data_IF_377065010693
#
_entry.id   IF_377065010693
#
_cell.length_a   1.000
_cell.length_b   1.000
_cell.length_c   1.000
_cell.angle_alpha   90.00
_cell.angle_beta   90.00
_cell.angle_gamma   90.00
#
_symmetry.space_group_name_H-M   'P 1'
#
loop_
_entity.id
_entity.type
_entity.pdbx_description
1 polymer ?
#
# COMPACT_ATOMS: atom_id res chain seq x y z
N UNK A 1 -21.66 15.28 -17.19
CA UNK A 1 -20.49 14.49 -17.28
C UNK A 1 -19.54 14.19 -15.67
N UNK A 2 -19.12 13.36 -16.43
CA UNK A 2 -17.75 12.26 -15.36
C UNK A 2 -16.83 13.52 -15.08
N UNK A 3 -16.61 13.59 -13.52
CA UNK A 3 -15.33 14.54 -13.06
C UNK A 3 -14.33 13.89 -13.47
N UNK A 4 -13.94 12.82 -13.75
CA UNK A 4 -12.55 12.02 -13.62
C UNK A 4 -12.77 11.60 -15.33
N UNK A 5 -11.01 10.99 -15.63
CA UNK A 5 -10.84 10.66 -16.74
C UNK A 5 -10.04 9.12 -16.87
N UNK A 6 -11.01 8.72 -18.08
CA UNK A 6 -10.72 7.31 -18.34
C UNK A 6 -10.15 7.40 -19.99
N UNK A 7 -9.25 6.57 -20.16
CA UNK A 7 -8.38 6.06 -21.18
C UNK A 7 -9.28 5.30 -22.04
N UNK A 8 -9.44 5.49 -23.62
CA UNK A 8 -10.62 4.79 -24.49
C UNK A 8 -10.28 3.01 -23.99
N UNK A 9 -9.03 2.80 -24.01
CA UNK A 9 -8.96 1.74 -23.94
C UNK A 9 -8.94 0.78 -21.92
N UNK A 10 -9.60 1.37 -21.53
CA UNK A 10 -10.01 1.36 -20.03
C UNK A 10 -11.25 0.76 -20.18
N UNK A 11 -11.45 0.13 -19.00
CA UNK A 11 -12.94 -0.39 -18.55
C UNK A 11 -13.72 -0.29 -17.66
N UNK A 12 -14.68 0.39 -17.10
CA UNK A 12 -15.25 1.01 -16.08
C UNK A 12 -16.66 0.49 -16.17
N UNK A 13 -16.96 -0.59 -15.36
CA UNK A 13 -18.56 -1.29 -15.17
C UNK A 13 -19.64 -0.41 -14.60
N UNK A 14 -20.41 -0.69 -14.74
CA UNK A 14 -21.34 -0.15 -14.23
C UNK A 14 -22.03 -0.39 -13.00
N UNK A 15 -21.97 0.73 -11.83
CA UNK A 15 -21.76 0.69 -10.28
C UNK A 15 -20.65 1.13 -9.50
N UNK A 16 -19.29 1.72 -10.76
CA UNK A 16 -18.58 1.91 -10.06
C UNK A 16 -18.40 3.31 -9.47
N UNK A 17 -18.02 3.75 -8.53
CA UNK A 17 -17.86 5.13 -7.65
C UNK A 17 -16.57 5.53 -7.97
N UNK A 18 -16.54 6.32 -8.41
CA UNK A 18 -15.12 6.70 -8.68
C UNK A 18 -15.25 8.40 -8.29
N UNK A 19 -14.41 9.17 -7.62
CA UNK A 19 -14.32 10.72 -7.24
C UNK A 19 -13.58 11.25 -8.46
N UNK A 20 -13.59 12.90 -8.03
CA UNK A 20 -13.56 13.89 -8.80
C UNK A 20 -12.12 13.44 -9.36
N UNK A 21 -11.18 14.11 -10.40
CA UNK A 21 -9.96 14.22 -10.87
C UNK A 21 -9.38 12.78 -10.37
N UNK A 22 -9.48 11.64 -10.85
CA UNK A 22 -9.11 10.22 -10.72
C UNK A 22 -8.64 10.14 -12.11
N UNK A 23 -7.95 9.58 -12.41
CA UNK A 23 -7.03 9.23 -13.89
C UNK A 23 -7.49 7.83 -13.97
N UNK A 24 -7.97 7.44 -15.13
CA UNK A 24 -7.81 5.44 -15.20
C UNK A 24 -7.08 6.08 -16.69
N UNK A 25 -6.25 4.88 -16.54
CA UNK A 25 -4.90 4.46 -17.90
C UNK A 25 -5.39 3.47 -18.56
N UNK A 26 -4.53 3.09 -19.89
CA UNK A 26 -4.74 2.29 -20.73
C UNK A 26 -5.29 1.12 -20.11
N UNK A 27 -5.98 0.44 -20.76
CA UNK A 27 -6.04 -1.49 -19.77
C UNK A 27 -6.46 -1.79 -18.60
N UNK A 28 -6.80 -0.56 -17.92
CA UNK A 28 -7.55 -0.71 -17.01
C UNK A 28 -8.76 -1.24 -16.69
N UNK A 29 -8.90 -2.48 -15.54
CA UNK A 29 -10.03 -2.56 -15.29
C UNK A 29 -11.10 -2.16 -14.08
N UNK A 30 -12.08 -1.18 -14.17
CA UNK A 30 -12.68 -0.99 -12.80
C UNK A 30 -13.77 -1.52 -12.34
N UNK A 31 -14.42 -2.90 -12.15
CA UNK A 31 -15.23 -3.09 -11.70
C UNK A 31 -16.67 -3.09 -10.87
N UNK A 32 -18.02 -2.98 -10.97
CA UNK A 32 -19.18 -2.12 -10.53
C UNK A 32 -18.62 -2.59 -8.94
N UNK A 33 -19.24 -1.90 -8.18
CA UNK A 33 -18.83 -1.76 -7.05
C UNK A 33 -17.71 -1.31 -6.38
N UNK A 34 -16.80 -1.31 -6.91
CA UNK A 34 -15.31 -1.09 -6.39
C UNK A 34 -16.09 0.89 -6.22
N UNK A 35 -15.10 1.43 -4.66
CA UNK A 35 -15.25 2.57 -4.60
C UNK A 35 -13.39 3.45 -4.36
N UNK A 36 -13.88 4.56 -5.47
CA UNK A 36 -12.20 4.77 -5.52
C UNK A 36 -12.89 6.60 -5.51
N UNK A 37 -11.46 7.22 -4.77
CA UNK A 37 -11.54 8.52 -3.92
C UNK A 37 -11.11 9.55 -5.03
N UNK A 38 -10.87 10.78 -4.71
CA UNK A 38 -10.91 11.73 -5.85
C UNK A 38 -9.61 11.67 -5.86
N UNK A 39 -9.02 12.73 -6.99
CA UNK A 39 -7.05 12.73 -7.63
C UNK A 39 -6.45 11.53 -7.68
N UNK A 40 -6.92 10.25 -7.79
CA UNK A 40 -6.50 9.24 -7.48
C UNK A 40 -5.45 9.11 -9.18
N UNK A 41 -4.62 8.17 -9.02
CA UNK A 41 -3.86 7.10 -10.69
C UNK A 41 -4.09 6.03 -10.19
N UNK A 42 -4.76 5.58 -11.63
CA UNK A 42 -4.65 4.09 -11.89
C UNK A 42 -3.66 3.73 -12.95
N UNK A 43 -2.38 3.55 -13.35
CA UNK A 43 -2.25 3.45 -14.51
C UNK A 43 -2.24 1.92 -15.15
N UNK A 44 -1.30 1.59 -15.97
CA UNK A 44 -1.99 0.92 -17.34
C UNK A 44 -1.86 -0.60 -16.49
N UNK A 45 -3.40 -1.14 -16.99
CA UNK A 45 -3.13 -2.85 -16.51
C UNK A 45 -3.84 -2.90 -14.90
N UNK A 46 -4.18 -2.07 -14.74
CA UNK A 46 -4.56 -2.01 -12.90
C UNK A 46 -5.84 -2.72 -13.01
N UNK A 47 -6.11 -3.56 -12.17
CA UNK A 47 -7.47 -3.75 -12.13
C UNK A 47 -8.36 -4.19 -10.83
N UNK A 48 -9.19 -3.30 -10.38
CA UNK A 48 -9.73 -3.25 -9.49
C UNK A 48 -11.37 -3.97 -9.36
N UNK A 49 -10.92 -5.01 -8.42
CA UNK A 49 -12.50 -5.79 -7.82
C UNK A 49 -13.65 -5.00 -7.30
N UNK A 50 -14.68 -5.72 -7.26
CA UNK A 50 -15.77 -4.97 -6.70
C UNK A 50 -16.07 -4.38 -5.49
N UNK A 51 -15.54 -5.03 -4.71
CA UNK A 51 -15.25 -5.04 -2.73
C UNK A 51 -13.87 -4.24 -2.81
N UNK A 52 -13.15 -3.81 -3.42
CA UNK A 52 -12.18 -3.13 -3.05
C UNK A 52 -12.77 -1.50 -2.81
N UNK A 53 -12.01 -0.86 -1.62
CA UNK A 53 -11.81 0.55 -1.14
C UNK A 53 -10.62 0.99 -1.22
N UNK A 54 -10.64 2.27 -2.34
CA UNK A 54 -9.48 3.25 -2.47
C UNK A 54 -9.93 4.55 -2.23
N UNK A 55 -9.08 5.64 -1.07
CA UNK A 55 -9.23 6.62 -0.69
C UNK A 55 -9.07 7.74 -1.60
N UNK A 56 -8.38 8.72 -1.12
CA UNK A 56 -8.37 9.96 -2.03
C UNK A 56 -6.75 10.26 -2.19
N UNK A 57 -6.41 10.19 -3.50
CA UNK A 57 -4.85 10.62 -3.89
C UNK A 57 -3.53 9.26 -4.14
N UNK A 58 -4.82 8.54 -3.93
CA UNK A 58 -4.12 6.85 -4.34
C UNK A 58 -3.00 6.84 -5.62
N UNK A 59 -2.23 6.06 -5.39
CA UNK A 59 -1.33 6.26 -7.05
C UNK A 59 -1.38 4.58 -6.84
N UNK A 60 -1.94 3.64 -8.09
CA UNK A 60 -1.35 2.53 -8.33
C UNK A 60 -0.92 2.43 -9.46
N UNK A 61 0.47 2.33 -9.60
CA UNK A 61 1.61 1.70 -11.14
C UNK A 61 1.05 0.68 -11.80
N UNK A 62 1.38 0.11 -12.78
CA UNK A 62 1.06 -0.50 -13.66
C UNK A 62 0.91 -2.11 -13.03
N UNK A 63 0.41 -2.51 -13.95
CA UNK A 63 0.07 -4.22 -13.39
C UNK A 63 -0.26 -4.50 -12.18
N UNK A 64 -0.90 -3.66 -11.69
CA UNK A 64 -1.14 -4.21 -9.78
C UNK A 64 -2.81 -4.64 -10.33
N UNK A 65 -3.22 -5.35 -9.36
CA UNK A 65 -4.80 -5.81 -8.94
C UNK A 65 -4.71 -5.85 -7.23
N UNK A 66 -5.67 -4.84 -7.51
CA UNK A 66 -6.52 -4.78 -5.85
C UNK A 66 -8.09 -5.73 -5.94
N UNK A 67 -7.90 -6.70 -5.22
CA UNK A 67 -9.07 -7.46 -4.64
C UNK A 67 -10.04 -7.39 -3.88
N UNK A 68 -10.90 -7.93 -4.02
CA UNK A 68 -12.17 -8.02 -2.92
C UNK A 68 -11.41 -8.00 -1.38
N UNK A 69 -11.74 -7.08 -0.24
CA UNK A 69 -11.53 -7.07 1.13
C UNK A 69 -10.03 -6.38 0.81
N UNK A 70 -9.45 -5.67 0.18
CA UNK A 70 -8.51 -4.57 -0.26
C UNK A 70 -8.96 -3.07 0.41
N UNK A 71 -8.50 -2.57 1.59
CA UNK A 71 -8.60 -1.47 1.69
C UNK A 71 -7.13 -0.41 1.32
N UNK A 72 -7.13 0.63 0.78
CA UNK A 72 -6.12 1.44 0.52
C UNK A 72 -6.34 3.04 1.03
N UNK A 73 -6.18 3.39 1.78
CA UNK A 73 -6.15 5.01 2.70
C UNK A 73 -5.82 5.58 1.68
N UNK A 74 -5.61 7.15 2.20
CA UNK A 74 -5.72 7.93 1.15
C UNK A 74 -3.85 8.66 1.20
N UNK A 75 -3.65 8.84 -0.22
CA UNK A 75 -1.84 9.12 -0.31
C UNK A 75 -1.20 7.63 -0.36
N UNK A 76 -2.11 6.69 -0.65
CA UNK A 76 -0.96 5.33 -0.67
C UNK A 76 -0.60 5.37 -2.00
N UNK A 77 0.66 4.85 -1.95
CA UNK A 77 1.53 4.41 -3.60
C UNK A 77 1.83 3.21 -3.05
N UNK A 78 1.43 2.64 -4.55
CA UNK A 78 1.61 0.90 -4.73
C UNK A 78 2.46 0.93 -6.07
N UNK A 79 3.28 0.23 -6.07
CA UNK A 79 4.91 0.39 -7.40
C UNK A 79 4.09 -0.40 -7.99
N UNK A 80 5.02 -0.44 -9.28
CA UNK A 80 4.70 -1.25 -10.67
C UNK A 80 4.54 -2.51 -10.28
N UNK A 81 3.67 -3.79 -10.53
CA UNK A 81 3.25 -5.25 -10.11
C UNK A 81 3.95 -5.34 -8.27
N UNK A 82 3.23 -4.61 -8.29
CA UNK A 82 2.56 -4.70 -6.37
C UNK A 82 1.90 -5.70 -6.20
N UNK A 83 2.00 -7.06 -5.87
CA UNK A 83 1.11 -7.80 -5.98
C UNK A 83 0.21 -7.86 -4.09
N UNK A 84 -1.13 -8.26 -4.41
CA UNK A 84 -2.09 -8.63 -2.73
C UNK A 84 -2.30 -9.75 -3.32
N UNK A 85 -2.28 -10.96 -2.18
CA UNK A 85 -3.08 -11.62 -2.10
C UNK A 85 -4.15 -11.79 -1.75
N UNK A 86 -5.76 -12.92 -1.89
CA UNK A 86 -7.05 -12.25 -1.21
C UNK A 86 -7.27 -13.79 -0.52
N UNK A 87 -6.33 -14.96 -0.54
CA UNK A 87 -6.71 -16.58 0.04
C UNK A 87 -5.71 -16.43 0.62
N UNK A 88 -5.70 -17.39 1.91
CA UNK A 88 -4.33 -17.85 2.71
C UNK A 88 -3.74 -19.53 2.30
N UNK A 89 -4.76 -19.98 1.90
CA UNK A 89 -4.80 -21.15 1.56
C UNK A 89 -5.50 -22.11 0.04
N UNK A 90 -5.11 -21.26 -1.05
CA UNK A 90 -5.75 -21.58 -2.37
C UNK A 90 -5.97 -23.13 -2.71
N UNK A 91 -6.48 -23.51 -3.05
CA UNK A 91 -6.83 -24.91 -3.97
C UNK A 91 -7.51 -24.37 -5.23
N UNK A 92 -7.47 -24.91 -6.56
CA UNK A 92 -8.06 -24.88 -7.37
C UNK A 92 -9.41 -25.53 -7.22
N UNK A 93 -9.38 -26.72 -6.87
CA UNK A 93 -10.49 -27.68 -6.49
C UNK A 93 -11.51 -27.88 -5.44
N UNK A 94 -10.78 -26.19 -4.36
CA UNK A 94 -11.64 -26.07 -3.42
C UNK A 94 -12.47 -24.50 -3.30
N UNK A 95 -13.55 -24.51 -3.54
CA UNK A 95 -14.04 -22.82 -3.31
C UNK A 95 -13.67 -22.15 -2.05
N UNK A 96 -12.84 -21.40 -1.92
CA UNK A 96 -12.13 -20.60 -1.30
C UNK A 96 -13.28 -18.90 -1.14
N UNK A 97 -14.03 -18.72 -2.09
CA UNK A 97 -14.68 -17.63 -2.03
C UNK A 97 -15.47 -16.92 -1.02
N UNK A 98 -15.58 -17.62 -0.33
CA UNK A 98 -16.12 -16.92 0.94
C UNK A 98 -14.78 -16.56 2.62
N UNK A 99 -13.41 -17.16 2.12
CA UNK A 99 -12.56 -17.33 2.58
C UNK A 99 -11.91 -15.79 2.16
N UNK A 100 -12.11 -14.35 1.83
CA UNK A 100 -11.18 -13.84 1.98
C UNK A 100 -10.57 -12.92 3.44
N UNK A 101 -9.27 -12.82 3.08
CA UNK A 101 -8.96 -12.48 4.54
C UNK A 101 -8.01 -10.34 4.00
N UNK A 102 -8.78 -9.83 5.08
CA UNK A 102 -9.09 -8.26 4.47
C UNK A 102 -7.12 -7.74 4.58
N UNK A 103 -6.78 -6.71 3.29
CA UNK A 103 -5.82 -6.24 3.63
C UNK A 103 -5.85 -4.88 4.06
N UNK A 104 -5.45 -4.05 5.01
CA UNK A 104 -5.48 -2.45 4.86
C UNK A 104 -4.26 -2.07 4.89
N UNK A 105 -3.97 -1.17 3.89
CA UNK A 105 -2.84 -0.20 3.71
C UNK A 105 -3.09 1.13 4.29
N UNK A 106 -2.74 1.82 5.38
CA UNK A 106 -2.86 2.71 5.75
C UNK A 106 -2.29 4.00 5.31
N UNK A 107 -2.82 5.46 5.63
CA UNK A 107 -2.44 6.63 4.86
C UNK A 107 -1.22 6.38 4.57
N UNK A 108 -1.10 7.29 3.52
CA UNK A 108 0.32 7.51 3.09
C UNK A 108 1.75 6.31 3.12
N UNK A 109 1.46 5.24 3.46
CA UNK A 109 1.83 3.84 2.99
C UNK A 109 2.65 3.67 1.43
N UNK A 110 3.83 3.36 1.22
CA UNK A 110 4.20 3.00 0.49
C UNK A 110 4.68 1.52 0.05
N UNK A 111 4.36 1.27 -1.06
CA UNK A 111 4.73 -0.49 -1.43
C UNK A 111 5.58 -0.17 -2.79
N UNK A 112 6.46 -0.91 -2.31
CA UNK A 112 7.18 -0.72 -3.27
C UNK A 112 7.25 -1.79 -4.66
N UNK A 113 7.77 -1.71 -5.64
CA UNK A 113 7.69 -2.68 -6.66
C UNK A 113 8.14 -3.90 -6.45
N UNK A 114 7.05 -5.01 -6.92
CA UNK A 114 7.06 -6.24 -7.32
C UNK A 114 7.19 -6.62 -6.16
N UNK A 115 6.90 -5.85 -4.77
CA UNK A 115 6.55 -6.15 -3.24
C UNK A 115 4.86 -7.35 -3.43
N UNK A 116 4.87 -7.88 -2.64
CA UNK A 116 3.78 -9.59 -2.63
C UNK A 116 3.41 -9.14 -0.92
N UNK A 117 2.40 -8.95 -0.70
CA UNK A 117 1.26 -8.76 0.19
C UNK A 117 0.91 -9.93 0.84
N UNK A 118 0.55 -10.78 1.53
CA UNK A 118 -0.01 -11.68 2.07
C UNK A 118 -1.34 -11.37 2.51
N UNK A 119 -2.68 -11.65 2.83
CA UNK A 119 -3.87 -11.32 2.58
C UNK A 119 -4.12 -11.35 4.49
N UNK A 120 -4.64 -10.78 5.15
CA UNK A 120 -4.95 -10.51 5.96
C UNK A 120 -4.45 -9.80 6.95
N UNK A 121 -3.65 -9.01 6.75
CA UNK A 121 -1.73 -7.91 7.09
C UNK A 121 -2.60 -6.80 7.49
N UNK A 122 -2.02 -5.45 8.00
CA UNK A 122 -2.02 -4.78 8.16
C UNK A 122 -0.46 -3.81 7.68
N UNK A 123 -0.99 -2.82 6.87
CA UNK A 123 -0.05 -1.90 6.78
C UNK A 123 0.04 -0.51 7.12
N UNK A 124 0.53 -0.21 8.31
CA UNK A 124 0.64 0.86 8.75
C UNK A 124 0.95 2.02 8.14
N UNK A 125 0.33 3.31 8.89
CA UNK A 125 0.34 4.55 8.45
C UNK A 125 1.96 4.65 7.71
N UNK A 126 2.13 5.77 6.86
CA UNK A 126 3.58 6.03 6.16
C UNK A 126 4.72 4.73 6.02
N UNK A 127 3.90 3.61 6.39
CA UNK A 127 5.01 2.41 6.69
C UNK A 127 5.67 2.53 4.91
N UNK A 128 6.74 1.49 5.01
CA UNK A 128 7.81 1.95 3.44
C UNK A 128 7.88 0.04 3.45
N UNK A 129 7.66 -0.16 2.62
CA UNK A 129 7.80 -1.89 1.81
C UNK A 129 8.84 -1.87 0.53
N UNK A 130 9.94 -2.06 1.03
CA UNK A 130 10.79 -2.30 0.31
C UNK A 130 10.63 -2.72 -0.99
N UNK A 131 11.08 -2.66 -2.32
CA UNK A 131 11.36 -3.38 -3.63
C UNK A 131 11.40 -4.86 -3.67
N UNK A 132 10.32 -5.69 -4.40
CA UNK A 132 10.38 -7.14 -3.92
C UNK A 132 10.13 -7.38 -2.64
N UNK A 133 9.68 -7.19 -1.79
CA UNK A 133 9.41 -7.46 -0.10
C UNK A 133 8.79 -8.50 0.26
N UNK A 134 8.43 -9.20 0.51
CA UNK A 134 7.41 -10.39 0.50
C UNK A 134 6.96 -10.24 2.22
N UNK A 135 5.77 -9.41 2.54
CA UNK A 135 5.24 -9.62 3.61
C UNK A 135 4.28 -10.21 4.23
N UNK A 136 4.42 -10.82 4.99
CA UNK A 136 3.76 -11.83 5.87
C UNK A 136 2.94 -11.78 6.91
N UNK A 137 3.37 -10.54 7.30
CA UNK A 137 2.32 -9.92 9.11
C UNK A 137 2.47 -8.43 9.07
N UNK A 138 1.74 -7.92 9.49
CA UNK A 138 1.85 -6.32 10.13
C UNK A 138 2.52 -5.75 9.67
N UNK A 139 2.95 -4.53 9.23
CA UNK A 139 3.99 -3.38 9.23
C UNK A 139 3.64 -2.89 9.85
N UNK A 140 4.46 -2.17 11.30
CA UNK A 140 4.23 -0.79 12.13
C UNK A 140 4.29 0.04 11.62
N UNK A 141 3.02 1.16 11.85
CA UNK A 141 3.95 2.60 11.55
C UNK A 141 4.76 3.96 10.99
N UNK A 142 5.00 4.16 9.64
CA UNK A 142 6.62 4.35 9.32
C UNK A 142 8.04 3.43 9.60
N UNK A 143 7.50 2.21 9.78
CA UNK A 143 8.64 1.05 9.93
C UNK A 143 9.09 0.92 7.84
N UNK A 144 10.41 1.00 7.73
CA UNK A 144 10.62 0.46 6.96
C UNK A 144 11.14 -0.99 6.78
N UNK A 145 10.50 -1.55 5.86
CA UNK A 145 10.47 -3.25 5.59
C UNK A 145 10.94 -3.89 4.38
N UNK A 146 12.43 -4.58 4.36
CA UNK A 146 12.63 -5.67 3.03
C UNK A 146 13.37 -6.78 2.94
N UNK A 147 13.09 -7.33 2.00
CA UNK A 147 13.24 -8.89 1.94
C UNK A 147 12.32 -10.08 1.87
N UNK A 148 12.81 -11.05 1.63
CA UNK A 148 11.76 -12.08 1.82
C UNK A 148 11.95 -13.41 2.37
N UNK A 149 11.37 -13.49 3.83
CA UNK A 149 9.92 -12.70 3.81
C UNK A 149 10.64 -11.21 4.49
N UNK A 150 10.34 -10.36 4.81
CA UNK A 150 9.94 -8.29 4.96
C UNK A 150 10.50 -8.52 6.49
N UNK A 151 11.42 -7.91 6.86
CA UNK A 151 12.27 -7.94 7.89
C UNK A 151 12.46 -6.06 8.30
N UNK A 152 11.78 -5.50 9.31
CA UNK A 152 12.41 -4.38 9.70
C UNK A 152 13.77 -3.93 9.63
N UNK A 153 14.09 -3.05 8.99
CA UNK A 153 15.37 -2.74 8.73
C UNK A 153 15.22 -0.84 8.99
N UNK A 154 14.62 -0.24 9.74
CA UNK A 154 14.68 1.14 10.12
C UNK A 154 13.12 1.89 9.78
N UNK A 155 13.51 3.26 9.73
CA UNK A 155 11.89 3.85 9.88
C UNK A 155 12.42 5.01 8.88
N UNK A 156 10.94 5.54 8.00
CA UNK A 156 10.68 6.21 7.11
C UNK A 156 10.06 7.66 7.23
N UNK A 157 10.27 8.36 6.90
CA UNK A 157 9.75 10.10 7.02
C UNK A 157 8.38 9.92 6.58
N UNK A 158 7.26 10.40 6.95
CA UNK A 158 5.76 10.78 6.11
C UNK A 158 6.59 11.16 4.36
N UNK A 159 7.59 11.76 4.25
CA UNK A 159 8.48 12.42 3.38
C UNK A 159 8.84 11.49 2.33
N UNK A 160 9.22 10.27 2.68
CA UNK A 160 9.51 9.41 2.47
C UNK A 160 11.24 8.99 2.31
N UNK A 161 11.72 9.62 3.08
CA UNK A 161 12.98 9.47 3.56
C UNK A 161 13.32 8.99 4.61
N UNK A 162 14.05 7.58 4.33
CA UNK A 162 14.64 7.05 5.70
C UNK A 162 15.25 7.92 7.01
N UNK A 163 14.88 7.27 8.08
CA UNK A 163 15.21 8.01 9.21
C UNK A 163 16.13 7.42 9.76
N UNK A 164 17.19 8.01 10.26
CA UNK A 164 18.31 7.43 10.88
C UNK A 164 19.40 6.23 10.48
N UNK A 165 20.14 6.03 11.44
CA UNK A 165 21.33 5.22 10.65
C UNK A 165 20.30 3.81 10.72
N UNK A 166 21.21 3.26 9.60
CA UNK A 166 21.10 1.61 9.20
C UNK A 166 21.24 0.69 10.54
N UNK A 167 20.22 -0.16 11.02
CA UNK A 167 20.98 -1.11 12.24
C UNK A 167 22.07 -1.68 11.57
N UNK A 168 23.32 -1.29 12.55
CA UNK A 168 24.23 -2.10 12.68
C UNK A 168 23.92 -3.83 13.21
N UNK A 169 24.31 -4.66 12.36
CA UNK A 169 24.36 -5.92 13.20
C UNK A 169 24.09 -6.37 14.30
N UNK A 170 24.56 -5.30 15.14
CA UNK A 170 24.46 -5.69 16.77
C UNK A 170 23.57 -5.26 17.34
N UNK A 171 22.44 -4.49 16.97
CA UNK A 171 20.84 -4.31 17.30
C UNK A 171 21.49 -3.11 18.45
N UNK A 172 22.85 -2.12 18.54
CA UNK A 172 22.88 -0.67 19.16
C UNK A 172 21.96 0.21 18.63
N UNK A 173 21.66 0.65 20.10
CA UNK A 173 21.11 2.08 20.21
C UNK A 173 20.15 2.70 19.15
N UNK A 174 18.51 2.42 19.70
CA UNK A 174 17.72 3.30 18.33
C UNK A 174 17.52 4.53 19.35
N UNK A 175 18.23 5.72 18.28
CA UNK A 175 18.15 7.66 19.22
C UNK A 175 16.70 7.28 19.05
N UNK A 176 16.28 7.85 20.53
CA UNK A 176 14.77 8.14 21.06
C UNK A 176 14.25 9.14 19.83
N UNK A 177 14.71 9.87 19.30
CA UNK A 177 14.18 11.33 18.62
C UNK A 177 15.26 11.05 17.48
N UNK A 178 14.16 11.16 16.04
CA UNK A 178 14.80 10.86 14.86
C UNK A 178 14.13 12.47 14.39
N UNK A 179 15.38 12.86 13.42
CA UNK A 179 14.82 14.32 12.69
C UNK A 179 15.18 13.81 11.54
N UNK A 180 14.51 14.18 10.53
CA UNK A 180 14.46 13.71 8.98
C UNK A 180 15.04 15.28 7.93
N UNK A 181 15.94 14.00 7.56
CA UNK A 181 17.27 15.26 7.27
C UNK A 181 16.71 16.05 5.74
N UNK A 182 15.63 15.72 5.56
CA UNK A 182 14.99 16.74 4.09
C UNK A 182 13.81 17.68 4.33
N UNK A 183 12.87 17.04 5.54
CA UNK A 183 12.00 17.80 5.62
C UNK A 183 11.70 18.41 7.51
N UNK A 184 13.06 18.29 8.01
CA UNK A 184 12.79 18.54 9.22
C UNK A 184 12.20 18.26 10.45
N UNK A 185 10.94 17.23 10.13
CA UNK A 185 10.36 16.54 10.71
C UNK A 185 11.18 15.61 12.00
N UNK A 186 10.29 15.72 13.03
CA UNK A 186 10.82 15.01 14.04
C UNK A 186 9.83 14.08 14.72
N UNK A 187 10.41 12.85 15.24
CA UNK A 187 9.90 11.93 15.23
C UNK A 187 10.48 11.22 16.61
N UNK A 188 9.91 10.28 17.22
CA UNK A 188 10.21 9.64 18.81
C UNK A 188 10.05 8.37 18.64
N UNK A 189 10.57 7.55 18.75
CA UNK A 189 10.87 5.92 19.17
C UNK A 189 10.14 6.01 20.46
N UNK A 190 9.05 4.68 20.43
CA UNK A 190 9.16 4.21 22.04
C UNK A 190 10.20 3.27 22.73
N UNK A 191 9.96 2.90 23.74
CA UNK A 191 11.14 2.42 24.58
C UNK A 191 12.08 1.07 23.88
N UNK A 192 10.95 0.50 22.96
CA UNK A 192 11.35 -0.65 22.87
C UNK A 192 11.73 -0.43 21.64
N UNK A 193 12.22 0.36 20.60
CA UNK A 193 11.81 1.12 19.58
C UNK A 193 11.38 -0.06 18.50
N UNK A 194 9.89 -0.22 18.65
CA UNK A 194 9.18 -0.98 18.23
C UNK A 194 7.91 -0.15 17.16
N UNK A 195 7.73 1.08 17.97
CA UNK A 195 6.83 2.02 17.13
C UNK A 195 6.98 3.48 17.35
N UNK A 196 7.12 4.34 16.30
CA UNK A 196 7.36 5.34 15.96
C UNK A 196 6.12 6.51 15.70
N UNK A 197 6.25 7.56 16.06
CA UNK A 197 5.47 8.29 16.38
C UNK A 197 5.85 10.21 15.94
N UNK A 198 5.15 11.03 15.11
CA UNK A 198 5.63 12.08 14.79
C UNK A 198 5.21 13.43 16.11
N UNK A 199 6.39 13.89 16.45
CA UNK A 199 6.11 15.15 16.72
C UNK A 199 5.43 16.27 16.39
#
# INVERSE_FOLDING_TARGET
MTDYVVHDTARVDPGAEIGAGTRIWHFAHVMGGARIGRDCMLAQNVFIAAGAVIGDGVKIQNNVSIYDGVTLEDGVFCGPSTVFTNVVTPRSHVSRRHAFAPTIVRQGATLGANSTLLCGIEIGRYAFVGAGAVVTRDVPAYALVVGNPARHVGWACACGERLGPRRGPDGAHVERTLRCGACAAVYRADADGTALTPR
#
